data_IF_839568501891
#
_entry.id   IF_839568501891
#
_cell.length_a   1.000
_cell.length_b   1.000
_cell.length_c   1.000
_cell.angle_alpha   90.00
_cell.angle_beta   90.00
_cell.angle_gamma   90.00
#
_symmetry.space_group_name_H-M   'P 1'
#
loop_
_entity.id
_entity.type
_entity.pdbx_description
1 polymer ?
#
# COMPACT_ATOMS: atom_id res chain seq x y z
N UNK A 1 -39.65 -1.95 13.77
CA UNK A 1 -37.74 -2.37 13.16
C UNK A 1 -37.72 -2.00 11.97
N UNK A 2 -36.55 -1.44 11.71
CA UNK A 2 -36.40 -1.00 10.62
C UNK A 2 -36.42 -2.45 9.21
N UNK A 3 -35.77 -2.74 8.21
CA UNK A 3 -35.91 -4.17 7.70
C UNK A 3 -34.05 -3.88 7.48
N UNK A 4 -33.56 -5.37 7.58
CA UNK A 4 -32.60 -5.63 7.14
C UNK A 4 -31.93 -5.24 5.87
N UNK A 5 -30.80 -4.09 5.79
CA UNK A 5 -30.09 -3.65 4.35
C UNK A 5 -29.56 -4.89 4.49
N UNK A 6 -29.36 -5.23 2.68
CA UNK A 6 -28.32 -5.98 1.89
C UNK A 6 -27.84 -4.86 1.50
N UNK A 7 -26.26 -4.97 1.38
CA UNK A 7 -25.09 -4.35 0.36
C UNK A 7 -24.48 -5.31 -0.14
N UNK A 8 -24.43 -5.17 -1.47
CA UNK A 8 -23.65 -6.25 -3.08
C UNK A 8 -22.88 -5.26 -3.21
N UNK A 9 -21.63 -6.10 -3.49
CA UNK A 9 -20.46 -5.71 -4.16
C UNK A 9 -21.01 -4.81 -5.40
N UNK A 10 -22.32 -5.01 -6.20
CA UNK A 10 -22.37 -3.58 -7.27
C UNK A 10 -22.97 -2.20 -6.71
N UNK A 11 -23.54 -2.35 -5.54
CA UNK A 11 -23.62 -1.20 -4.76
C UNK A 11 -22.43 -0.34 -4.34
N UNK A 12 -21.47 -1.43 -3.69
CA UNK A 12 -20.49 -0.47 -3.55
C UNK A 12 -19.54 -0.20 -4.80
N UNK A 13 -19.46 -0.85 -5.75
CA UNK A 13 -18.95 -0.53 -7.21
C UNK A 13 -19.78 1.17 -7.67
N UNK A 14 -21.07 0.91 -7.62
CA UNK A 14 -21.78 2.30 -8.09
C UNK A 14 -21.58 3.51 -6.76
N UNK A 15 -21.50 3.15 -5.43
CA UNK A 15 -20.95 4.06 -4.73
C UNK A 15 -19.69 4.62 -4.67
N UNK A 16 -18.81 3.97 -5.72
CA UNK A 16 -17.38 4.42 -6.18
C UNK A 16 -17.64 5.85 -7.12
N UNK A 17 -18.67 4.87 -8.06
CA UNK A 17 -18.87 5.97 -9.10
C UNK A 17 -19.80 6.97 -8.88
N UNK A 18 -20.38 7.30 -8.02
CA UNK A 18 -21.49 8.20 -7.21
C UNK A 18 -20.16 9.16 -6.51
N UNK A 19 -19.04 8.93 -5.90
CA UNK A 19 -18.36 9.58 -5.73
C UNK A 19 -16.99 9.78 -6.18
N UNK A 20 -17.48 9.50 -7.45
CA UNK A 20 -16.14 9.85 -8.51
C UNK A 20 -14.95 9.67 -7.91
N UNK A 21 -14.90 8.63 -7.36
CA UNK A 21 -13.54 7.73 -6.66
C UNK A 21 -12.89 7.05 -8.21
N UNK A 22 -13.71 6.39 -8.91
CA UNK A 22 -12.87 5.74 -10.26
C UNK A 22 -11.78 5.80 -10.89
N UNK A 23 -10.88 7.68 -10.98
CA UNK A 23 -9.99 7.97 -11.90
C UNK A 23 -8.77 7.29 -10.60
N UNK A 24 -8.82 7.71 -9.28
CA UNK A 24 -8.05 7.70 -8.23
C UNK A 24 -7.71 6.35 -7.74
N UNK A 25 -9.10 5.38 -8.09
CA UNK A 25 -8.79 3.49 -7.37
C UNK A 25 -7.78 3.46 -9.28
N UNK A 26 -8.22 3.58 -9.82
CA UNK A 26 -7.55 3.37 -11.65
C UNK A 26 -5.68 3.91 -11.31
N UNK A 27 -5.65 4.99 -10.81
CA UNK A 27 -4.56 5.89 -10.79
C UNK A 27 -3.73 4.67 -9.55
N UNK A 28 -4.18 4.38 -8.57
CA UNK A 28 -3.57 3.55 -7.72
C UNK A 28 -3.00 2.18 -8.00
N UNK A 29 -4.45 1.48 -9.21
CA UNK A 29 -3.98 0.06 -10.03
C UNK A 29 -2.75 -0.43 -10.82
N UNK A 30 -2.76 1.51 -11.57
CA UNK A 30 -1.77 1.21 -12.23
C UNK A 30 -0.27 1.45 -11.68
N UNK A 31 0.08 1.97 -10.09
CA UNK A 31 0.91 2.84 -9.90
C UNK A 31 1.57 1.31 -9.42
N UNK A 32 0.56 0.49 -8.38
CA UNK A 32 1.15 -0.56 -8.39
C UNK A 32 1.39 -1.75 -9.48
N UNK A 33 0.98 -1.72 -10.55
CA UNK A 33 1.15 -2.79 -11.63
C UNK A 33 2.37 -2.03 -12.10
N UNK A 34 2.57 -0.73 -12.40
CA UNK A 34 3.90 0.03 -12.47
C UNK A 34 5.39 -0.72 -11.45
N UNK A 35 5.35 -0.07 -10.64
CA UNK A 35 6.02 -0.82 -9.47
C UNK A 35 6.79 -2.35 -9.45
N UNK A 36 5.32 -3.13 -9.86
CA UNK A 36 5.76 -4.06 -9.68
C UNK A 36 6.59 -4.61 -10.85
N UNK A 37 5.99 -4.25 -12.06
CA UNK A 37 6.66 -4.15 -13.53
C UNK A 37 8.40 -3.88 -13.45
N UNK A 38 8.58 -2.44 -12.40
CA UNK A 38 9.83 -1.95 -12.43
C UNK A 38 10.71 -2.86 -11.96
N UNK A 39 10.24 -3.18 -10.53
CA UNK A 39 11.09 -4.25 -9.40
C UNK A 39 11.64 -5.62 -10.08
N UNK A 40 10.57 -6.40 -11.19
CA UNK A 40 10.83 -7.42 -11.98
C UNK A 40 12.27 -7.00 -12.94
N UNK A 41 11.80 -5.78 -13.58
CA UNK A 41 12.59 -5.70 -14.58
C UNK A 41 13.76 -5.18 -14.18
N UNK A 42 14.38 -4.71 -12.72
CA UNK A 42 15.72 -4.13 -12.36
C UNK A 42 15.87 -5.31 -11.55
N UNK A 43 15.24 -6.69 -11.20
CA UNK A 43 15.91 -7.77 -10.83
C UNK A 43 16.01 -7.83 -8.85
N UNK A 44 14.68 -6.60 -8.52
CA UNK A 44 14.54 -6.48 -7.35
C UNK A 44 14.24 -7.81 -6.49
N UNK A 45 14.65 -8.70 -5.61
CA UNK A 45 14.35 -9.46 -5.48
C UNK A 45 13.96 -8.77 -3.48
N UNK A 46 12.87 -9.70 -3.09
CA UNK A 46 12.20 -9.60 -1.59
C UNK A 46 12.30 -11.21 -0.79
N UNK A 47 13.16 -10.77 0.06
CA UNK A 47 13.75 -11.91 0.81
C UNK A 47 12.64 -12.20 2.35
N UNK A 48 12.21 -13.53 2.94
CA UNK A 48 11.13 -13.84 3.81
C UNK A 48 11.66 -12.56 5.20
N UNK A 49 12.72 -12.28 5.69
CA UNK A 49 13.24 -11.88 6.45
C UNK A 49 12.40 -10.00 6.00
N UNK A 50 12.99 -9.46 4.84
CA UNK A 50 12.08 -8.23 4.42
C UNK A 50 10.55 -7.99 4.35
N UNK A 51 10.06 -9.19 4.18
CA UNK A 51 8.64 -9.57 4.47
C UNK A 51 8.06 -9.23 5.72
N UNK A 52 8.61 -10.31 6.32
CA UNK A 52 8.30 -9.49 7.95
C UNK A 52 8.29 -8.57 8.53
N UNK A 53 9.39 -7.90 8.18
CA UNK A 53 10.11 -6.67 8.90
C UNK A 53 9.17 -5.61 8.26
N UNK A 54 8.38 -5.60 7.19
CA UNK A 54 7.79 -4.74 6.51
C UNK A 54 6.48 -4.92 7.04
N UNK A 55 5.82 -6.41 7.26
CA UNK A 55 4.71 -6.27 8.07
C UNK A 55 4.63 -5.68 9.62
N UNK A 56 5.65 -6.19 10.14
CA UNK A 56 5.90 -5.77 11.22
C UNK A 56 6.01 -3.86 11.47
N UNK A 57 6.33 -3.67 10.50
CA UNK A 57 6.11 -1.68 10.54
C UNK A 57 4.67 -1.39 10.01
N UNK A 58 4.13 -2.40 9.03
CA UNK A 58 2.33 -1.71 8.98
C UNK A 58 1.65 -2.14 10.21
N UNK A 59 2.11 -3.09 10.98
CA UNK A 59 1.31 -3.32 12.08
C UNK A 59 1.74 -2.18 13.34
N UNK A 60 2.71 -1.84 13.30
CA UNK A 60 2.83 -0.52 14.13
C UNK A 60 2.61 0.91 14.04
N UNK A 61 2.55 1.09 12.29
CA UNK A 61 2.39 2.09 12.16
C UNK A 61 0.65 2.31 12.20
N UNK A 62 0.14 1.13 12.19
CA UNK A 62 -1.59 0.76 12.23
C UNK A 62 -1.88 0.71 13.49
N UNK A 63 -0.72 0.76 14.63
CA UNK A 63 -1.15 0.38 16.41
C UNK A 63 -1.49 -0.81 16.53
N UNK A 64 -1.16 -2.13 15.43
CA UNK A 64 -2.23 -3.26 15.96
C UNK A 64 -0.94 -4.04 16.54
N UNK A 65 -0.88 -3.96 17.97
CA UNK A 65 0.17 -4.37 18.86
C UNK A 65 0.13 -6.19 19.08
N UNK A 66 -0.83 -6.52 19.07
CA UNK A 66 -0.88 -8.25 19.16
C UNK A 66 -1.51 -8.26 17.60
N UNK A 67 -1.64 -10.05 17.59
CA UNK A 67 -2.01 -10.90 16.35
C UNK A 67 -3.63 -10.86 16.44
N UNK A 68 -4.41 -10.91 17.40
CA UNK A 68 -6.09 -10.53 17.87
C UNK A 68 -6.54 -9.24 17.25
N UNK A 69 -5.34 -7.84 17.09
CA UNK A 69 -5.37 -6.57 17.10
C UNK A 69 -5.79 -6.97 15.06
N UNK A 70 -4.59 -7.24 14.51
CA UNK A 70 -4.59 -7.94 13.25
C UNK A 70 -5.14 -8.27 12.69
N UNK A 71 -5.83 -9.30 13.04
CA UNK A 71 -7.59 -9.85 12.30
C UNK A 71 -8.34 -9.52 12.85
N UNK A 72 -8.67 -7.93 14.02
CA UNK A 72 -9.79 -7.31 13.87
C UNK A 72 -9.95 -6.48 12.64
N UNK A 73 -8.62 -5.56 12.48
CA UNK A 73 -8.22 -4.89 11.57
C UNK A 73 -8.93 -5.56 9.96
N UNK A 74 -8.40 -6.40 9.66
CA UNK A 74 -8.69 -7.48 8.55
C UNK A 74 -10.25 -7.68 8.96
N UNK A 75 -10.99 -8.05 9.68
CA UNK A 75 -12.08 -8.24 9.72
C UNK A 75 -12.61 -7.27 9.20
N UNK A 76 -13.03 -5.69 9.88
CA UNK A 76 -12.87 -4.45 9.32
C UNK A 76 -12.89 -4.16 8.22
N UNK A 77 -12.09 -4.27 7.90
CA UNK A 77 -11.89 -3.87 6.12
C UNK A 77 -12.29 -5.18 5.67
N UNK A 78 -12.79 -5.93 5.57
CA UNK A 78 -13.03 -6.95 5.06
C UNK A 78 -12.43 -7.82 3.84
N UNK A 79 -10.83 -7.75 4.19
CA UNK A 79 -9.85 -8.39 3.98
C UNK A 79 -9.60 -9.39 4.49
N UNK A 80 -8.63 -11.00 3.44
CA UNK A 80 -8.25 -11.92 3.92
C UNK A 80 -6.68 -11.59 4.32
N UNK A 81 -6.21 -12.61 4.72
CA UNK A 81 -4.45 -12.63 5.06
C UNK A 81 -3.65 -12.74 3.60
N UNK A 82 -4.36 -13.18 2.69
CA UNK A 82 -3.34 -12.87 1.48
C UNK A 82 -3.77 -11.19 1.16
N UNK A 83 -4.62 -10.51 1.14
CA UNK A 83 -4.70 -9.36 0.77
C UNK A 83 -3.82 -8.26 1.47
N UNK A 84 -3.78 -8.67 2.78
CA UNK A 84 -2.70 -8.22 3.65
C UNK A 84 -1.74 -8.22 3.34
N UNK A 85 -0.82 -9.59 2.92
CA UNK A 85 0.06 -9.94 2.67
C UNK A 85 0.57 -9.02 0.80
N UNK A 86 -0.35 -8.65 0.21
CA UNK A 86 -0.34 -8.33 -0.90
C UNK A 86 0.12 -6.83 -0.33
N UNK A 87 -0.83 -6.21 0.36
CA UNK A 87 -0.58 -4.89 0.32
C UNK A 87 1.13 -4.55 1.34
N UNK A 88 1.29 -5.47 2.28
CA UNK A 88 3.05 -5.33 3.01
C UNK A 88 3.68 -5.68 1.36
N UNK A 89 3.52 -6.77 0.89
CA UNK A 89 4.48 -7.05 -0.33
C UNK A 89 4.45 -5.72 -0.87
N UNK A 90 3.54 -4.82 -1.55
CA UNK A 90 2.97 -3.55 -2.66
C UNK A 90 4.23 -2.31 -1.65
N UNK A 91 3.75 -2.24 -0.66
CA UNK A 91 4.88 -1.47 0.00
C UNK A 91 6.24 -1.42 0.25
N UNK A 92 6.48 -3.03 0.28
CA UNK A 92 8.01 -2.99 0.49
C UNK A 92 8.66 -2.85 -1.05
N UNK A 93 7.64 -3.63 -2.27
CA UNK A 93 8.37 -3.11 -3.39
C UNK A 93 8.39 -1.43 -3.87
N UNK A 94 7.48 -1.03 -3.30
CA UNK A 94 7.67 0.53 -3.64
C UNK A 94 8.75 0.99 -2.72
N UNK A 95 9.08 1.04 -1.89
CA UNK A 95 10.19 1.64 -0.90
C UNK A 95 11.35 1.08 -1.88
N UNK A 96 11.57 -0.21 -2.12
CA UNK A 96 12.55 -0.71 -2.72
C UNK A 96 13.24 0.18 -4.34
N UNK A 97 11.75 0.21 -4.96
CA UNK A 97 12.02 0.67 -6.13
C UNK A 97 12.25 2.53 -6.05
N UNK A 98 11.78 2.94 -4.95
CA UNK A 98 12.36 4.14 -4.95
C UNK A 98 13.73 4.58 -4.38
N UNK A 99 14.10 3.67 -3.27
CA UNK A 99 15.10 3.40 -3.51
C UNK A 99 16.33 3.14 -4.84
N UNK A 100 16.07 2.00 -5.12
CA UNK A 100 16.59 1.89 -6.09
C UNK A 100 16.23 3.19 -7.52
N UNK A 101 15.60 4.24 -7.29
CA UNK A 101 15.78 4.66 -8.70
C UNK A 101 16.37 6.20 -8.44
N UNK A 102 16.36 6.05 -7.48
CA UNK A 102 16.39 7.48 -6.19
C UNK A 102 17.32 8.01 -5.21
N UNK A 103 17.70 6.89 -4.91
CA UNK A 103 18.93 7.15 -3.71
C UNK A 103 19.95 7.99 -4.22
N UNK A 104 20.93 8.01 -5.24
CA UNK A 104 21.74 8.70 -5.81
C UNK A 104 21.78 10.00 -6.38
N UNK A 105 20.31 10.56 -6.62
CA UNK A 105 19.36 12.03 -6.34
C UNK A 105 19.07 12.52 -5.68
N UNK A 106 19.24 11.98 -4.53
CA UNK A 106 18.44 12.65 -3.42
C UNK A 106 20.14 13.92 -3.04
N UNK A 107 20.47 13.22 -2.43
CA UNK A 107 22.30 14.02 -2.11
C UNK A 107 22.39 15.95 -3.03
N UNK A 108 22.54 15.32 -4.47
CA UNK A 108 22.06 16.41 -5.64
C UNK A 108 21.13 17.58 -5.65
N UNK A 109 19.76 17.04 -5.08
CA UNK A 109 18.85 17.76 -5.38
C UNK A 109 18.44 18.92 -4.10
N UNK A 110 19.13 17.94 -2.56
CA UNK A 110 19.04 18.29 -1.71
C UNK A 110 20.60 19.99 -1.50
N UNK A 111 21.50 19.60 -2.21
CA UNK A 111 22.17 20.50 -2.04
C UNK A 111 21.90 22.25 -3.31
N UNK A 112 21.11 21.65 -4.26
CA UNK A 112 19.84 22.77 -4.92
C UNK A 112 19.25 23.29 -3.95
N UNK A 113 18.51 22.74 -3.01
CA UNK A 113 17.59 23.24 -2.35
C UNK A 113 17.49 23.51 -0.92
N UNK A 114 18.96 23.16 -0.67
CA UNK A 114 19.24 23.85 0.63
C UNK A 114 18.37 25.01 1.86
N UNK A 115 18.09 26.16 0.64
CA UNK A 115 17.79 27.25 1.38
C UNK A 115 16.14 27.13 1.92
N UNK A 116 15.88 25.89 1.45
CA UNK A 116 14.35 25.82 1.56
C UNK A 116 14.09 25.22 2.68
N UNK A 117 15.03 24.48 3.41
CA UNK A 117 15.29 23.67 4.44
C UNK A 117 15.90 24.19 5.82
N UNK A 118 16.53 25.57 5.34
CA UNK A 118 17.33 26.61 6.50
C UNK A 118 16.24 27.37 7.62
#
# INVERSE_FOLDING_TARGET
MLPAITITTEDIFHQVQLSCQIPEIIEGIVTRKIIAATAESAGIGVEIEDLQNAADQFRLMNKLENSEDTWAWLQQHSMSLDDFEEIVYTNLMASKVVQHLFADKVEPYFFEHQLDYA
#
